data_IF_144589005694
#
_entry.id   IF_144589005694
#
_cell.length_a   1.000
_cell.length_b   1.000
_cell.length_c   1.000
_cell.angle_alpha   90.00
_cell.angle_beta   90.00
_cell.angle_gamma   90.00
#
_symmetry.space_group_name_H-M   'P 1'
#
loop_
_entity.id
_entity.type
_entity.pdbx_description
1 polymer ?
#
# COMPACT_ATOMS: atom_id res chain seq x y z
N UNK A 1 6.64 8.53 -20.02
CA UNK A 1 8.15 9.22 -19.18
C UNK A 1 7.82 9.48 -17.61
N UNK A 2 8.44 9.24 -16.91
CA UNK A 2 7.81 9.38 -15.42
C UNK A 2 8.67 10.53 -14.97
N UNK A 3 7.79 11.43 -14.02
CA UNK A 3 8.27 12.70 -13.71
C UNK A 3 8.82 12.66 -12.17
N UNK A 4 9.38 12.91 -12.35
CA UNK A 4 10.28 13.87 -10.80
C UNK A 4 9.77 14.41 -9.83
N UNK A 5 9.10 14.65 -8.68
CA UNK A 5 8.83 15.40 -7.99
C UNK A 5 8.11 14.84 -6.75
N UNK A 6 8.29 16.28 -6.01
CA UNK A 6 8.13 15.81 -4.54
C UNK A 6 6.64 15.74 -4.08
N UNK A 7 7.36 14.65 -3.60
CA UNK A 7 6.19 13.78 -2.35
C UNK A 7 5.77 14.01 -0.70
N UNK A 8 4.69 13.76 -0.41
CA UNK A 8 4.76 13.91 1.25
C UNK A 8 3.81 12.61 1.15
N UNK A 9 4.28 11.65 2.32
CA UNK A 9 3.14 10.46 2.52
C UNK A 9 3.54 10.86 3.98
N UNK A 10 2.58 9.83 4.48
CA UNK A 10 1.99 10.12 5.69
C UNK A 10 2.28 8.70 6.35
N UNK A 11 2.82 8.35 7.59
CA UNK A 11 3.05 7.06 8.16
C UNK A 11 2.62 7.54 9.81
N UNK A 12 1.36 7.32 9.84
CA UNK A 12 0.60 7.79 10.78
C UNK A 12 0.94 9.31 11.21
N UNK A 13 1.32 9.89 12.46
CA UNK A 13 1.72 10.94 12.48
C UNK A 13 2.68 11.98 12.51
N UNK A 14 3.49 10.59 11.44
CA UNK A 14 4.63 11.32 10.84
C UNK A 14 4.09 11.43 9.55
N UNK A 15 5.21 12.53 8.78
CA UNK A 15 5.09 12.57 7.06
C UNK A 15 6.56 12.27 6.54
N UNK A 16 6.51 11.32 5.88
CA UNK A 16 8.16 11.72 5.10
C UNK A 16 7.84 12.69 3.42
N UNK A 17 8.70 13.66 3.22
CA UNK A 17 8.66 14.16 2.40
C UNK A 17 9.96 14.10 1.36
N UNK A 18 10.16 13.94 0.20
CA UNK A 18 11.19 13.37 -0.71
C UNK A 18 10.48 13.80 -1.98
N UNK A 19 11.96 13.94 -3.09
CA UNK A 19 11.82 13.95 -4.40
C UNK A 19 11.94 12.56 -5.16
N UNK A 20 11.17 12.01 -5.98
CA UNK A 20 11.08 11.21 -6.41
C UNK A 20 10.11 10.74 -7.82
N UNK A 21 9.87 9.84 -8.11
CA UNK A 21 9.04 9.37 -9.01
C UNK A 21 7.70 8.13 -8.25
N UNK A 22 6.51 8.08 -8.59
CA UNK A 22 5.62 7.08 -8.04
C UNK A 22 5.36 6.45 -9.27
N UNK A 23 6.12 4.97 -9.07
CA UNK A 23 6.42 4.23 -9.86
C UNK A 23 4.89 3.12 -9.88
N UNK A 24 4.29 2.80 -8.92
CA UNK A 24 2.78 2.41 -8.91
C UNK A 24 1.99 2.51 -8.02
N UNK A 25 0.67 2.55 -7.94
CA UNK A 25 -0.80 2.90 -7.48
C UNK A 25 -1.82 2.18 -7.71
N UNK A 26 -2.54 1.54 -6.59
CA UNK A 26 -3.73 1.01 -6.43
C UNK A 26 -4.68 1.28 -5.45
N UNK A 27 -5.83 0.97 -5.74
CA UNK A 27 -7.15 0.91 -5.09
C UNK A 27 -8.36 -0.05 -5.03
N UNK A 28 -8.52 -0.30 -4.02
CA UNK A 28 -9.50 -1.25 -3.66
C UNK A 28 -11.23 -0.84 -3.57
N UNK A 29 -10.99 0.05 -3.91
CA UNK A 29 -12.13 1.24 -3.49
C UNK A 29 -13.47 0.45 -5.04
N UNK A 30 -14.48 0.90 -4.55
CA UNK A 30 -15.59 0.65 -5.02
C UNK A 30 -17.04 1.58 -4.39
N UNK A 31 -17.91 2.01 -5.52
CA UNK A 31 -19.04 2.40 -5.10
C UNK A 31 -19.83 1.93 -4.08
N UNK A 32 -19.48 0.99 -3.49
CA UNK A 32 -20.45 -0.04 -2.29
C UNK A 32 -19.51 -0.09 -1.40
N UNK A 33 -18.20 -0.32 -1.32
CA UNK A 33 -17.83 -0.36 -0.38
C UNK A 33 -17.87 1.07 0.96
N UNK A 34 -17.57 0.90 1.74
CA UNK A 34 -17.22 1.41 3.04
C UNK A 34 -15.97 1.67 3.35
N UNK A 35 -14.98 0.74 3.27
CA UNK A 35 -13.73 0.78 3.74
C UNK A 35 -13.04 0.25 2.53
N UNK A 36 -11.77 0.89 2.37
CA UNK A 36 -11.11 0.14 1.09
C UNK A 36 -9.71 0.58 1.77
N UNK A 37 -8.42 0.22 0.79
CA UNK A 37 -6.91 0.62 0.77
C UNK A 37 -6.56 1.10 -0.83
N UNK A 38 -5.40 1.73 -0.49
CA UNK A 38 -5.32 2.82 -1.50
C UNK A 38 -3.70 2.15 -0.70
N UNK A 39 -2.56 1.92 -2.14
CA UNK A 39 -1.27 1.78 -1.84
C UNK A 39 -1.02 2.48 -3.33
N UNK A 40 0.73 2.96 -2.88
CA UNK A 40 1.47 3.30 -3.42
C UNK A 40 2.96 3.42 -3.45
N UNK A 41 3.67 2.86 -4.35
CA UNK A 41 5.28 2.49 -4.55
C UNK A 41 5.66 3.68 -5.26
N UNK A 42 7.06 4.15 -4.44
CA UNK A 42 8.09 5.27 -4.55
C UNK A 42 8.80 4.90 -4.76
N UNK A 43 10.22 5.52 -5.59
CA UNK A 43 11.37 5.63 -5.57
C UNK A 43 11.81 7.22 -5.91
N UNK A 44 12.48 7.32 -4.30
CA UNK A 44 13.61 8.40 -4.12
C UNK A 44 14.36 8.52 -5.39
N UNK A 45 14.98 9.74 -5.03
CA UNK A 45 15.94 10.55 -6.10
C UNK A 45 17.51 9.58 -5.31
N UNK A 46 17.74 9.28 -3.62
CA UNK A 46 18.81 9.03 -3.45
C UNK A 46 18.69 7.28 -3.47
N UNK A 47 17.57 7.02 -4.36
CA UNK A 47 17.32 5.18 -5.00
C UNK A 47 16.74 3.74 -3.54
N UNK A 48 16.38 4.34 -2.77
CA UNK A 48 15.54 4.33 -1.82
C UNK A 48 14.33 3.95 -2.13
N UNK A 49 13.35 2.61 -1.72
CA UNK A 49 12.00 2.80 -1.82
C UNK A 49 11.31 3.05 -0.64
N UNK A 50 9.87 3.86 -1.16
CA UNK A 50 8.60 4.12 -0.42
C UNK A 50 7.60 3.36 -0.56
N UNK A 51 7.27 2.17 0.27
CA UNK A 51 5.88 1.92 0.57
C UNK A 51 4.88 2.73 0.99
N UNK A 52 3.76 2.79 0.33
CA UNK A 52 2.68 3.85 1.02
C UNK A 52 1.11 3.30 1.19
N UNK A 53 0.56 3.24 2.11
CA UNK A 53 -1.04 2.78 2.04
C UNK A 53 -2.00 3.92 3.05
N UNK A 54 -3.05 3.65 2.73
CA UNK A 54 -4.04 4.31 2.80
C UNK A 54 -5.22 3.95 3.51
N UNK A 55 -5.79 3.61 4.46
CA UNK A 55 -7.01 2.69 4.83
C UNK A 55 -7.69 3.89 4.83
N UNK A 56 -8.64 3.88 3.65
CA UNK A 56 -9.89 4.59 3.61
C UNK A 56 -10.91 4.25 3.59
N UNK A 57 -11.96 5.54 4.03
CA UNK A 57 -13.67 5.12 4.75
C UNK A 57 -14.45 5.89 4.52
N UNK A 58 -15.59 5.93 4.14
CA UNK A 58 -16.57 6.67 3.97
C UNK A 58 -17.58 6.33 5.30
N UNK A 59 -17.62 5.66 5.90
CA UNK A 59 -18.02 5.19 7.48
C UNK A 59 -18.67 6.83 8.40
N UNK A 60 -19.37 7.02 8.35
CA UNK A 60 -20.37 8.00 9.49
C UNK A 60 -20.86 7.53 10.47
N UNK A 61 -20.96 8.26 11.60
CA UNK A 61 -21.55 7.74 12.80
C UNK A 61 -23.18 7.51 12.41
N UNK A 62 -23.81 6.24 12.51
CA UNK A 62 -24.73 5.75 12.42
C UNK A 62 -24.95 4.95 11.55
N UNK A 63 -24.02 4.92 10.68
CA UNK A 63 -23.89 4.01 9.43
C UNK A 63 -24.13 2.52 9.92
N UNK A 64 -24.70 1.64 8.99
CA UNK A 64 -25.18 0.20 9.39
C UNK A 64 -24.22 -0.64 8.42
N UNK A 65 -22.90 -1.25 8.12
CA UNK A 65 -22.55 -2.48 7.04
C UNK A 65 -21.71 -3.36 7.57
N UNK A 66 -21.54 -3.83 6.29
CA UNK A 66 -20.52 -5.60 7.13
C UNK A 66 -19.38 -5.23 6.95
N UNK A 67 -18.87 -5.46 8.70
CA UNK A 67 -17.50 -6.14 8.98
C UNK A 67 -17.39 -7.08 7.96
N UNK A 68 -15.61 -6.83 7.12
CA UNK A 68 -15.51 -8.32 6.94
C UNK A 68 -14.42 -8.94 8.09
N UNK A 69 -13.84 -8.35 8.75
CA UNK A 69 -13.09 -9.02 9.96
C UNK A 69 -13.56 -9.58 11.05
N UNK A 70 -15.29 -9.19 11.22
CA UNK A 70 -15.98 -9.71 11.95
C UNK A 70 -16.92 -10.34 11.59
N UNK A 71 -17.41 -10.43 10.50
CA UNK A 71 -18.33 -11.35 9.76
C UNK A 71 -19.48 -11.03 10.34
N UNK A 72 -19.89 -9.89 10.53
CA UNK A 72 -21.46 -9.22 11.04
C UNK A 72 -21.48 -7.77 10.54
N UNK A 73 -23.00 -7.59 10.70
CA UNK A 73 -23.48 -6.34 10.90
C UNK A 73 -22.87 -5.51 11.59
N UNK A 74 -22.28 -4.48 11.69
CA UNK A 74 -22.39 -3.34 12.45
C UNK A 74 -22.55 -2.21 12.50
N UNK A 75 -22.83 -1.24 13.72
CA UNK A 75 -23.62 -0.04 13.63
C UNK A 75 -22.28 1.13 14.03
N UNK A 76 -22.26 2.31 13.18
CA UNK A 76 -20.79 3.14 13.33
C UNK A 76 -21.53 3.80 14.80
N UNK A 77 -20.35 3.86 15.60
CA UNK A 77 -20.81 5.19 16.48
C UNK A 77 -20.06 6.32 16.55
N UNK A 78 -19.33 6.12 15.50
CA UNK A 78 -18.51 8.18 15.26
C UNK A 78 -18.36 7.63 13.80
N UNK A 79 -18.00 8.91 12.94
CA UNK A 79 -17.18 9.09 12.03
C UNK A 79 -15.97 8.44 11.98
N UNK A 80 -15.34 7.34 11.00
CA UNK A 80 -14.19 7.28 10.84
C UNK A 80 -13.22 7.87 10.05
N UNK A 81 -11.95 7.90 10.41
CA UNK A 81 -11.11 8.77 9.19
C UNK A 81 -10.13 7.59 8.89
N UNK A 82 -9.40 8.01 8.14
CA UNK A 82 -8.21 7.67 7.28
C UNK A 82 -7.47 7.44 8.18
N UNK A 83 -6.18 5.72 7.90
CA UNK A 83 -5.61 5.59 8.54
C UNK A 83 -4.01 5.77 7.05
N UNK A 84 -3.57 6.09 7.61
CA UNK A 84 -1.78 6.49 6.68
C UNK A 84 -0.64 5.92 7.24
N UNK A 85 0.18 5.07 6.33
CA UNK A 85 0.98 4.10 7.12
C UNK A 85 2.09 3.92 5.65
N UNK A 86 3.44 4.18 6.59
CA UNK A 86 4.13 4.10 5.12
C UNK A 86 5.76 3.66 5.90
N UNK A 87 6.71 3.01 4.55
CA UNK A 87 7.61 2.37 5.20
C UNK A 87 8.82 3.00 3.91
N UNK A 88 9.90 3.40 4.70
CA UNK A 88 10.70 3.21 3.95
C UNK A 88 12.04 2.24 3.60
N UNK A 89 12.46 1.99 2.45
CA UNK A 89 12.88 0.45 2.01
C UNK A 89 14.13 0.92 1.31
N UNK A 90 15.61 0.37 2.03
CA UNK A 90 16.61 0.67 1.62
C UNK A 90 16.85 -0.14 0.33
N UNK A 91 16.38 -1.29 0.14
CA UNK A 91 16.55 -1.87 -1.49
C UNK A 91 14.99 -2.34 -1.95
N UNK A 92 15.11 -2.61 -3.12
CA UNK A 92 14.31 -3.66 -4.21
C UNK A 92 13.25 -4.48 -3.57
N UNK A 93 14.07 -5.34 -2.73
CA UNK A 93 14.37 -6.74 -1.91
C UNK A 93 13.20 -6.98 -0.77
N UNK A 94 14.00 -5.61 -0.27
CA UNK A 94 13.11 -5.02 0.88
C UNK A 94 11.88 -4.59 0.83
N UNK A 95 11.33 -4.09 -0.28
CA UNK A 95 10.70 -2.87 -0.75
C UNK A 95 9.52 -3.97 -1.22
N UNK A 96 9.77 -5.59 -1.74
CA UNK A 96 9.18 -6.39 -1.81
C UNK A 96 8.44 -7.69 -0.68
N UNK A 97 9.54 -7.68 0.33
CA UNK A 97 9.29 -8.16 1.55
C UNK A 97 8.06 -7.85 2.23
N UNK A 98 8.19 -5.70 1.95
CA UNK A 98 6.86 -4.91 2.53
C UNK A 98 5.53 -5.10 2.19
N UNK A 99 5.65 -5.63 0.98
CA UNK A 99 4.13 -5.75 0.27
C UNK A 99 3.14 -7.13 0.78
N UNK A 100 4.11 -7.84 1.40
CA UNK A 100 3.88 -8.84 1.52
C UNK A 100 3.45 -9.50 3.18
N UNK A 101 2.55 -9.82 3.67
CA UNK A 101 1.71 -9.70 4.56
C UNK A 101 1.74 -11.75 4.93
N UNK A 102 1.63 -11.74 6.36
CA UNK A 102 1.65 -13.13 6.65
C UNK A 102 0.34 -13.34 7.74
N UNK A 103 0.11 -14.72 7.17
CA UNK A 103 -1.07 -14.97 7.85
C UNK A 103 -0.29 -15.41 9.50
N UNK A 104 -1.24 -16.63 10.25
CA UNK A 104 -0.69 -17.19 11.65
C UNK A 104 0.07 -18.50 11.25
N UNK A 105 0.44 -18.89 10.04
CA UNK A 105 0.62 -20.34 9.87
C UNK A 105 1.83 -20.04 8.98
N UNK A 106 2.58 -18.87 9.11
CA UNK A 106 3.78 -18.53 7.79
C UNK A 106 3.55 -17.87 6.69
N UNK A 107 2.26 -18.27 6.18
CA UNK A 107 1.82 -18.58 4.89
C UNK A 107 2.28 -16.78 4.21
N UNK A 108 2.75 -16.51 3.71
CA UNK A 108 3.04 -15.38 2.93
C UNK A 108 2.44 -15.59 2.00
N UNK A 109 1.88 -14.40 1.70
CA UNK A 109 0.75 -13.54 0.70
C UNK A 109 0.81 -12.01 0.81
N UNK A 110 0.14 -11.59 -0.85
CA UNK A 110 0.07 -10.42 -1.17
C UNK A 110 -1.21 -9.84 -1.67
N UNK A 111 -1.72 -8.89 -0.63
CA UNK A 111 -3.21 -8.45 -1.59
C UNK A 111 -3.41 -8.32 -2.75
N UNK A 112 -4.26 -8.00 -3.73
CA UNK A 112 -4.75 -7.94 -4.94
C UNK A 112 -4.28 -6.36 -5.24
N UNK A 113 -4.46 -5.13 -4.00
CA UNK A 113 -3.94 -4.06 -4.49
C UNK A 113 -2.37 -3.85 -4.34
N UNK A 114 -1.79 -4.53 -3.32
CA UNK A 114 -0.70 -4.44 -3.33
C UNK A 114 0.14 -5.27 -4.48
N UNK A 115 -0.24 -5.96 -5.25
CA UNK A 115 -0.04 -6.78 -5.99
C UNK A 115 0.25 -6.35 -7.37
N UNK A 116 -1.48 -5.06 -7.55
CA UNK A 116 -1.58 -4.56 -8.78
C UNK A 116 -0.39 -3.77 -8.83
N UNK A 117 -0.46 -2.62 -7.44
CA UNK A 117 0.53 -1.37 -7.85
C UNK A 117 1.82 -1.93 -7.81
N UNK A 118 2.63 -3.27 -7.67
CA UNK A 118 4.12 -3.78 -7.69
C UNK A 118 4.07 -4.48 -9.46
N UNK A 119 2.79 -4.64 -9.71
CA UNK A 119 3.03 -4.61 -11.39
C UNK A 119 2.67 -3.67 -12.32
N UNK A 120 2.68 -2.30 -11.64
CA UNK A 120 2.88 -1.34 -12.54
C UNK A 120 4.19 -0.87 -12.46
N UNK A 121 4.72 -1.15 -11.05
CA UNK A 121 5.54 -0.34 -10.37
C UNK A 121 7.29 -0.85 -11.14
N UNK A 122 6.48 -2.53 -11.68
CA UNK A 122 7.73 -3.30 -12.24
C UNK A 122 7.92 -3.27 -13.87
N UNK A 123 7.14 -2.13 -14.40
CA UNK A 123 7.28 -1.68 -15.67
C UNK A 123 8.36 -0.39 -15.65
N UNK A 124 8.28 0.17 -14.55
CA UNK A 124 8.95 1.30 -14.67
C UNK A 124 10.15 1.27 -13.89
N UNK A 125 10.57 0.25 -12.96
CA UNK A 125 11.88 0.15 -12.83
C UNK A 125 12.38 -1.31 -12.35
N UNK A 126 13.50 -1.51 -13.64
CA UNK A 126 14.35 -2.40 -13.40
C UNK A 126 14.70 -3.18 -12.38
N UNK A 127 15.47 -2.39 -11.28
CA UNK A 127 15.45 -3.24 -10.46
C UNK A 127 14.67 -4.01 -9.39
N UNK A 128 13.53 -2.90 -9.43
CA UNK A 128 12.25 -3.76 -8.59
C UNK A 128 11.63 -4.89 -9.81
N UNK A 129 11.52 -5.11 -11.05
CA UNK A 129 11.51 -5.95 -11.45
C UNK A 129 12.11 -7.10 -11.56
N UNK A 130 13.52 -6.89 -11.53
CA UNK A 130 14.71 -8.31 -10.92
C UNK A 130 14.32 -8.64 -10.13
N UNK A 131 14.43 -7.98 -8.61
CA UNK A 131 14.46 -8.57 -7.73
C UNK A 131 12.44 -9.12 -7.59
N UNK A 132 11.54 -8.61 -7.66
CA UNK A 132 10.28 -9.35 -7.84
C UNK A 132 10.14 -10.80 -8.53
N UNK A 133 11.15 -10.83 -9.58
CA UNK A 133 11.48 -11.82 -10.65
C UNK A 133 12.08 -12.92 -10.82
N UNK A 134 13.22 -12.64 -9.64
CA UNK A 134 14.08 -13.63 -9.05
C UNK A 134 13.82 -14.38 -8.03
N UNK A 135 14.02 -15.15 -8.34
CA UNK A 135 13.44 -16.93 -7.02
C UNK A 135 15.00 -17.14 -6.61
N UNK A 136 15.29 -17.26 -5.59
CA UNK A 136 16.33 -18.11 -5.01
C UNK A 136 15.74 -19.24 -4.96
N UNK A 137 15.51 -20.46 -5.28
CA UNK A 137 16.23 -21.82 -5.03
C UNK A 137 17.00 -22.47 -4.14
N UNK A 138 16.82 -22.63 -2.95
CA UNK A 138 17.49 -23.74 -2.08
C UNK A 138 17.81 -24.96 -2.39
#
# INVERSE_FOLDING_TARGET
MTKRQKFTVKDHDRAFVFNGVCLGRATSETETKKRWTEMAIYRTEAGTYIISGIGQTRVKKGDTFWDENQKFMVTADEDETPRAWAHVCESAEGAIQRLYLYDGDDVRYMTRVAHTALLEAIELDDILKSAFLIEEVA
#
